data_IF_169207084299
#
_entry.id   IF_169207084299
#
_cell.length_a   1.000
_cell.length_b   1.000
_cell.length_c   1.000
_cell.angle_alpha   90.00
_cell.angle_beta   90.00
_cell.angle_gamma   90.00
#
_symmetry.space_group_name_H-M   'P 1'
#
loop_
_entity.id
_entity.type
_entity.pdbx_description
1 polymer ?
#
# COMPACT_ATOMS: atom_id res chain seq x y z
N UNK A 1 -1.09 -28.05 -5.62
CA UNK A 1 -0.89 -26.67 -6.28
C UNK A 1 -2.42 -26.08 -5.27
N UNK A 2 -2.18 -24.69 -5.11
CA UNK A 2 -3.22 -24.08 -4.42
C UNK A 2 -4.11 -24.26 -5.40
N UNK A 3 -5.25 -24.07 -4.74
CA UNK A 3 -6.42 -24.09 -5.43
C UNK A 3 -6.85 -22.75 -5.86
N UNK A 4 -7.34 -22.35 -6.79
CA UNK A 4 -7.28 -20.72 -7.76
C UNK A 4 -8.49 -20.37 -6.56
N UNK A 5 -9.29 -20.90 -5.56
CA UNK A 5 -9.77 -19.90 -4.77
C UNK A 5 -8.63 -19.19 -3.35
N UNK A 6 -7.31 -20.14 -2.81
CA UNK A 6 -6.56 -19.74 -2.60
C UNK A 6 -5.27 -18.33 -3.14
N UNK A 7 -5.61 -19.01 -4.20
CA UNK A 7 -4.84 -17.37 -4.97
C UNK A 7 -5.74 -15.98 -4.87
N UNK A 8 -7.10 -16.47 -5.22
CA UNK A 8 -7.86 -15.54 -5.40
C UNK A 8 -8.31 -14.62 -3.63
N UNK A 9 -8.13 -15.25 -2.80
CA UNK A 9 -7.79 -14.84 -1.54
C UNK A 9 -6.86 -14.74 -1.33
N UNK A 10 -5.27 -14.42 -1.30
CA UNK A 10 -4.10 -13.92 -1.22
C UNK A 10 -4.16 -12.36 -2.28
N UNK A 11 -4.93 -12.35 -3.40
CA UNK A 11 -4.76 -11.29 -4.12
C UNK A 11 -5.94 -10.15 -3.35
N UNK A 12 -7.05 -10.56 -3.28
CA UNK A 12 -8.00 -10.16 -2.20
C UNK A 12 -7.28 -9.67 -1.18
N UNK A 13 -6.35 -10.04 -0.32
CA UNK A 13 -5.94 -9.42 1.10
C UNK A 13 -5.06 -8.24 0.91
N UNK A 14 -4.20 -8.70 0.04
CA UNK A 14 -3.27 -7.44 -1.14
C UNK A 14 -3.60 -6.40 -1.19
N UNK A 15 -4.79 -6.51 -2.02
CA UNK A 15 -5.84 -5.15 -2.23
C UNK A 15 -6.30 -4.44 -0.93
N UNK A 16 -6.43 -5.30 -0.05
CA UNK A 16 -6.69 -4.55 1.31
C UNK A 16 -6.04 -4.38 2.03
N UNK A 17 -4.92 -4.96 1.94
CA UNK A 17 -3.26 -4.50 2.87
C UNK A 17 -3.15 -2.84 1.58
N UNK A 18 -3.29 -3.09 0.67
CA UNK A 18 -3.13 -1.74 -0.16
C UNK A 18 -3.60 -0.68 0.19
N UNK A 19 -4.93 -0.59 0.23
CA UNK A 19 -6.10 0.17 0.81
C UNK A 19 -5.86 0.72 2.26
N UNK A 20 -5.56 -0.08 3.07
CA UNK A 20 -5.03 0.85 4.37
C UNK A 20 -3.74 0.94 4.38
N UNK A 21 -2.82 0.35 3.95
CA UNK A 21 -1.72 1.20 3.74
C UNK A 21 -1.45 2.98 3.36
N UNK A 22 -2.73 2.97 2.26
CA UNK A 22 -2.70 4.39 1.79
C UNK A 22 -3.54 5.35 2.57
N UNK A 23 -4.42 4.26 2.98
CA UNK A 23 -4.87 5.34 4.21
C UNK A 23 -4.64 5.73 5.27
N UNK A 24 -3.48 5.00 5.55
CA UNK A 24 -2.55 5.16 7.01
C UNK A 24 -1.52 5.73 6.35
N UNK A 25 -1.06 6.11 5.34
CA UNK A 25 -0.35 7.34 4.33
C UNK A 25 -1.39 8.77 4.23
N UNK A 26 -2.25 8.80 4.25
CA UNK A 26 -2.52 9.92 3.78
C UNK A 26 -3.17 10.58 5.15
N UNK A 27 -3.53 9.78 5.96
CA UNK A 27 -3.90 10.37 7.65
C UNK A 27 -2.11 10.95 8.19
N UNK A 28 -1.32 10.37 7.65
CA UNK A 28 0.16 10.62 8.56
C UNK A 28 1.14 11.28 7.81
N UNK A 29 1.15 11.40 6.41
CA UNK A 29 1.84 12.15 5.49
C UNK A 29 2.68 13.65 5.75
N UNK A 30 1.80 14.01 6.43
CA UNK A 30 2.27 15.41 6.78
C UNK A 30 2.86 15.92 7.88
N UNK A 31 3.15 14.34 8.67
CA UNK A 31 4.15 14.24 9.75
C UNK A 31 4.90 13.57 9.27
N UNK A 32 5.19 12.96 7.98
CA UNK A 32 6.12 11.78 8.70
C UNK A 32 7.09 12.53 7.78
N UNK A 33 8.63 11.82 8.00
CA UNK A 33 9.74 12.55 7.58
C UNK A 33 10.38 11.03 6.66
N UNK A 34 11.24 11.60 5.85
CA UNK A 34 11.89 10.53 4.55
C UNK A 34 12.07 9.11 5.48
N UNK A 35 12.25 9.48 6.45
CA UNK A 35 12.72 8.37 7.41
C UNK A 35 11.78 7.07 7.42
N UNK A 36 10.31 7.84 7.93
CA UNK A 36 9.11 7.14 8.31
C UNK A 36 8.37 6.66 6.88
N UNK A 37 8.55 7.43 5.99
CA UNK A 37 8.19 7.05 4.58
C UNK A 37 8.97 5.99 4.31
N UNK A 38 10.36 5.76 4.44
CA UNK A 38 11.06 4.25 3.98
C UNK A 38 10.34 3.44 4.50
N UNK A 39 10.49 3.56 5.88
CA UNK A 39 9.75 2.36 7.16
C UNK A 39 8.65 2.19 6.75
N UNK A 40 7.50 2.92 6.51
CA UNK A 40 6.16 2.60 5.91
C UNK A 40 5.87 1.53 4.47
N UNK A 41 7.09 2.92 3.77
CA UNK A 41 7.02 1.84 2.39
C UNK A 41 7.64 0.17 2.55
N UNK A 42 8.40 -0.26 3.55
CA UNK A 42 9.14 -1.31 4.29
C UNK A 42 8.20 -2.60 4.88
N UNK A 43 7.34 -1.77 5.46
CA UNK A 43 6.23 -2.17 5.96
C UNK A 43 5.43 -2.99 5.52
N UNK A 44 5.06 -1.94 4.21
CA UNK A 44 3.74 -2.33 2.94
C UNK A 44 3.98 -3.05 2.17
N UNK A 45 5.58 -2.79 1.36
CA UNK A 45 6.01 -3.37 0.33
C UNK A 45 5.91 -4.82 0.21
N UNK A 46 5.62 -5.91 1.19
CA UNK A 46 5.75 -6.92 1.39
C UNK A 46 4.42 -7.64 1.52
N UNK A 47 3.63 -6.55 1.54
CA UNK A 47 1.93 -7.47 2.41
C UNK A 47 1.40 -7.00 0.79
N UNK A 48 1.67 -5.68 0.45
CA UNK A 48 0.13 -5.44 -0.64
C UNK A 48 1.31 -5.29 -1.83
N UNK A 49 2.40 -5.29 -1.72
CA UNK A 49 3.27 -5.08 -3.32
C UNK A 49 3.86 -3.79 -3.91
N UNK A 50 4.53 -3.54 -4.51
CA UNK A 50 4.94 -2.54 -4.90
C UNK A 50 4.24 -1.74 -5.98
N UNK A 51 3.47 -2.71 -6.77
CA UNK A 51 2.74 -2.20 -8.07
C UNK A 51 1.10 -1.55 -7.27
N UNK A 52 0.96 -2.11 -6.66
CA UNK A 52 -0.50 -1.15 -5.61
C UNK A 52 -0.01 -0.03 -4.75
N UNK A 53 1.05 -0.04 -3.90
CA UNK A 53 1.61 1.30 -3.36
C UNK A 53 1.76 1.95 -4.19
N UNK A 54 2.47 2.18 -5.35
CA UNK A 54 3.19 2.94 -6.48
C UNK A 54 2.10 3.62 -6.90
N UNK A 55 0.82 2.85 -7.40
CA UNK A 55 -0.22 3.25 -7.77
C UNK A 55 -0.93 4.34 -6.41
N UNK A 56 -1.33 3.90 -5.72
CA UNK A 56 -1.51 4.57 -4.93
C UNK A 56 -1.37 5.96 -4.58
N UNK A 57 -0.08 5.97 -4.07
CA UNK A 57 0.82 6.79 -4.21
C UNK A 57 0.80 8.04 -5.02
N UNK A 58 0.90 7.57 -6.66
CA UNK A 58 0.74 8.69 -7.45
C UNK A 58 -1.17 9.21 -7.72
N UNK A 59 -1.62 8.08 -7.20
CA UNK A 59 -3.11 9.03 -6.94
C UNK A 59 -3.03 10.12 -6.24
N UNK A 60 -2.73 9.97 -4.96
CA UNK A 60 -2.51 10.66 -3.66
C UNK A 60 -1.68 12.09 -4.21
N UNK A 61 -0.60 12.12 -4.77
CA UNK A 61 0.35 12.78 -5.25
C UNK A 61 -0.49 13.87 -6.29
N UNK A 62 -1.33 13.34 -7.10
CA UNK A 62 -2.31 13.71 -8.31
C UNK A 62 -3.11 14.46 -7.53
N UNK A 63 -3.66 14.15 -6.46
CA UNK A 63 -4.66 14.97 -5.78
C UNK A 63 -4.17 15.98 -5.23
N UNK A 64 -2.96 16.03 -4.86
CA UNK A 64 -2.61 16.87 -4.07
C UNK A 64 -1.74 17.97 -4.69
N UNK A 65 -1.66 17.96 -6.03
CA UNK A 65 -1.00 19.03 -6.71
C UNK A 65 -2.04 19.27 -7.53
#
# INVERSE_FOLDING_TARGET
MASDAEKAAVLQQMDKDGKLALAEFEKSMSKMDGKQVAQWWQKWYTKAGHKRLGRGLVAIAKRLA
#
